data_IF_156962647541
#
_entry.id   IF_156962647541
#
_cell.length_a   1.000
_cell.length_b   1.000
_cell.length_c   1.000
_cell.angle_alpha   90.00
_cell.angle_beta   90.00
_cell.angle_gamma   90.00
#
_symmetry.space_group_name_H-M   'P 1'
#
loop_
_entity.id
_entity.type
_entity.pdbx_description
1 polymer ?
#
# COMPACT_ATOMS: atom_id res chain seq x y z
N UNK A 1 19.35 1.97 -4.20
CA UNK A 1 18.98 2.61 -5.29
C UNK A 1 18.07 4.13 -4.31
N UNK A 2 18.81 4.81 -4.51
CA UNK A 2 17.95 6.17 -3.63
C UNK A 2 16.80 6.43 -4.54
N UNK A 3 15.36 6.48 -3.66
CA UNK A 3 14.13 7.19 -4.68
C UNK A 3 13.39 7.98 -3.52
N UNK A 4 13.07 9.23 -3.86
CA UNK A 4 12.51 9.85 -3.17
C UNK A 4 10.87 9.51 -2.93
N UNK A 5 10.61 9.13 -1.54
CA UNK A 5 9.84 9.31 -1.30
C UNK A 5 8.49 10.20 -1.34
N UNK A 6 7.36 9.86 -1.88
CA UNK A 6 6.16 10.90 -2.03
C UNK A 6 4.99 10.31 -2.09
N UNK A 7 4.10 11.22 -1.31
CA UNK A 7 2.77 10.64 -1.59
C UNK A 7 2.10 9.97 -2.37
N UNK A 8 1.46 9.08 -2.09
CA UNK A 8 0.55 8.35 -3.18
C UNK A 8 1.17 6.86 -4.08
N UNK A 9 2.79 7.17 -3.35
CA UNK A 9 3.68 6.06 -3.99
C UNK A 9 3.22 4.74 -3.20
N UNK A 10 3.73 3.76 -3.68
CA UNK A 10 3.12 2.18 -3.25
C UNK A 10 4.35 1.14 -3.46
N UNK A 11 4.65 0.87 -1.44
CA UNK A 11 5.61 0.18 -1.13
C UNK A 11 4.77 -1.16 -0.85
N UNK A 12 6.08 -2.13 -0.92
CA UNK A 12 5.62 -3.62 0.06
C UNK A 12 6.62 -2.60 1.41
N UNK A 13 5.87 -3.95 2.41
CA UNK A 13 6.51 -3.92 3.69
C UNK A 13 7.39 -5.94 3.72
N UNK A 14 8.25 -5.58 4.81
CA UNK A 14 8.66 -7.10 4.96
C UNK A 14 7.71 -8.25 4.84
N UNK A 15 6.72 -7.94 5.16
CA UNK A 15 5.59 -8.97 5.19
C UNK A 15 4.64 -8.82 3.91
N UNK A 16 5.14 -8.83 2.77
CA UNK A 16 4.56 -8.04 1.46
C UNK A 16 2.89 -7.82 1.98
N UNK A 17 2.50 -6.67 2.64
CA UNK A 17 1.62 -6.15 2.55
C UNK A 17 2.19 -4.51 1.96
N UNK A 18 0.85 -4.17 0.76
CA UNK A 18 1.02 -3.45 -0.13
C UNK A 18 0.75 -1.90 1.13
N UNK A 19 1.60 -0.84 0.76
CA UNK A 19 1.24 0.66 2.12
C UNK A 19 1.56 1.41 0.92
N UNK A 20 0.71 2.45 1.47
CA UNK A 20 0.41 3.73 0.32
C UNK A 20 0.83 4.85 0.89
N UNK A 21 1.68 5.57 0.60
CA UNK A 21 1.94 6.99 1.27
C UNK A 21 0.97 7.90 1.30
N UNK A 22 0.41 7.91 3.10
CA UNK A 22 0.15 9.15 3.05
C UNK A 22 0.67 10.47 3.13
N UNK A 23 1.92 10.66 3.91
CA UNK A 23 2.54 12.28 3.99
C UNK A 23 4.16 11.91 4.22
N UNK A 24 5.21 12.46 4.08
CA UNK A 24 6.01 12.43 4.50
C UNK A 24 6.72 13.85 5.18
N UNK A 25 7.44 13.91 5.59
CA UNK A 25 8.02 15.01 6.51
C UNK A 25 9.63 14.99 6.49
N UNK A 26 10.32 15.49 7.04
CA UNK A 26 12.24 15.15 7.04
C UNK A 26 12.94 14.05 7.90
N UNK A 27 11.16 13.55 8.66
CA UNK A 27 11.92 12.65 9.78
C UNK A 27 11.10 11.20 9.72
N UNK A 28 9.82 11.78 9.45
CA UNK A 28 8.68 10.15 9.11
C UNK A 28 8.11 10.13 7.91
N UNK A 29 7.56 8.73 7.56
CA UNK A 29 7.01 8.58 6.74
C UNK A 29 5.97 8.11 7.25
N UNK A 30 4.44 8.49 6.86
CA UNK A 30 3.07 8.15 7.45
C UNK A 30 2.47 7.34 5.89
N UNK A 31 2.02 6.14 6.09
CA UNK A 31 1.48 4.91 5.54
C UNK A 31 0.07 4.76 5.45
N UNK A 32 -0.73 3.88 5.04
CA UNK A 32 -1.86 3.46 4.88
C UNK A 32 -1.20 1.82 4.97
N UNK A 33 -1.73 1.01 5.61
CA UNK A 33 -1.60 -0.44 5.66
C UNK A 33 -3.06 -1.25 6.39
N UNK A 34 -3.77 -1.89 5.79
CA UNK A 34 -4.97 -2.54 5.36
C UNK A 34 -5.68 -1.51 6.58
N UNK A 35 -6.24 -0.41 5.65
CA UNK A 35 -6.89 0.43 6.26
C UNK A 35 -6.55 1.51 7.83
N UNK A 36 -5.59 1.56 7.93
CA UNK A 36 -4.93 2.02 9.00
C UNK A 36 -4.05 3.20 8.83
N UNK A 37 -3.55 4.26 9.24
CA UNK A 37 -2.43 5.37 9.06
C UNK A 37 -1.72 4.48 10.07
N UNK A 38 -0.15 4.30 9.77
CA UNK A 38 1.11 4.32 10.80
C UNK A 38 2.13 5.16 10.18
N UNK A 39 3.34 4.73 11.11
CA UNK A 39 4.11 5.86 10.89
C UNK A 39 5.42 5.39 11.42
N UNK A 40 6.23 5.06 10.66
CA UNK A 40 7.61 5.08 10.43
C UNK A 40 9.02 5.96 10.50
N UNK A 41 10.13 5.86 11.23
CA UNK A 41 11.37 7.31 10.60
C UNK A 41 11.96 7.11 9.23
N UNK A 42 12.26 7.63 8.80
CA UNK A 42 13.06 7.16 7.06
C UNK A 42 13.97 6.31 7.04
N UNK A 43 14.57 6.33 8.25
CA UNK A 43 15.63 5.23 8.38
C UNK A 43 15.34 3.63 8.36
N UNK A 44 13.89 3.69 9.14
CA UNK A 44 13.03 2.43 9.64
C UNK A 44 12.72 2.51 7.89
N UNK A 45 12.22 2.75 7.43
CA UNK A 45 11.19 3.34 6.04
C UNK A 45 11.92 2.80 4.99
N UNK A 46 12.96 3.05 4.94
CA UNK A 46 14.01 2.49 3.92
C UNK A 46 14.65 0.93 3.58
N UNK A 47 14.95 0.61 5.18
CA UNK A 47 15.19 -0.68 5.32
C UNK A 47 14.22 -1.68 5.10
N UNK A 48 12.81 -1.34 5.60
CA UNK A 48 12.01 -2.29 5.54
C UNK A 48 10.54 -2.31 4.67
N UNK A 49 10.96 -1.31 3.32
CA UNK A 49 10.34 -1.18 2.34
C UNK A 49 10.97 -1.45 1.24
N UNK A 50 10.21 -2.09 0.25
CA UNK A 50 10.73 -2.25 -1.30
C UNK A 50 9.67 -0.83 -2.00
N UNK A 51 10.20 -0.65 -2.52
CA UNK A 51 8.85 0.79 -3.71
C UNK A 51 8.66 -0.52 -5.24
N UNK A 52 7.65 -0.05 -5.45
CA UNK A 52 6.78 -1.23 -6.32
C UNK A 52 6.87 0.16 -7.25
N UNK A 53 7.23 -0.13 -8.76
CA UNK A 53 6.68 0.30 -9.88
C UNK A 53 5.61 0.58 -10.11
N UNK A 54 5.25 1.71 -10.93
CA UNK A 54 3.72 2.12 -10.89
C UNK A 54 2.97 0.89 -12.21
N UNK A 55 4.03 0.07 -13.24
CA UNK A 55 3.05 -0.83 -13.74
C UNK A 55 2.87 -2.04 -12.87
N UNK A 56 3.26 -1.64 -11.50
CA UNK A 56 3.10 -3.36 -10.68
C UNK A 56 2.18 -2.98 -9.91
N UNK A 57 2.12 -1.75 -8.82
CA UNK A 57 1.27 -0.96 -8.30
C UNK A 57 -0.26 -0.86 -8.93
N UNK A 58 -0.10 -0.23 -10.35
CA UNK A 58 -1.40 -0.63 -11.36
C UNK A 58 -1.84 -2.12 -11.36
N UNK A 59 -1.04 -2.46 -11.55
CA UNK A 59 -1.49 -4.46 -11.53
C UNK A 59 -2.39 -4.66 -10.29
N UNK A 60 -1.52 -4.49 -9.34
CA UNK A 60 -2.21 -5.16 -7.88
C UNK A 60 -3.12 -4.31 -7.67
N UNK A 61 -2.95 -3.05 -7.74
CA UNK A 61 -4.88 -2.41 -7.64
C UNK A 61 -5.99 -2.92 -8.34
N UNK A 62 -5.22 -3.32 -9.01
CA UNK A 62 -6.47 -3.56 -10.47
C UNK A 62 -7.23 -5.10 -10.06
N UNK A 63 -6.28 -6.00 -9.54
CA UNK A 63 -6.42 -7.38 -9.12
C UNK A 63 -7.43 -7.30 -7.75
N UNK A 64 -6.51 -5.86 -6.77
CA UNK A 64 -7.55 -6.21 -5.68
C UNK A 64 -8.86 -5.64 -5.88
N UNK A 65 -9.10 -4.46 -6.40
CA UNK A 65 -10.37 -4.02 -7.02
C UNK A 65 -11.25 -5.32 -7.27
N UNK A 66 -10.67 -5.84 -8.28
CA UNK A 66 -11.80 -7.01 -8.98
C UNK A 66 -11.88 -8.26 -7.66
N UNK A 67 -10.79 -8.14 -6.81
CA UNK A 67 -11.46 -9.48 -5.67
C UNK A 67 -12.24 -8.69 -4.93
N UNK A 68 -12.59 -7.50 -4.30
CA UNK A 68 -13.31 -6.76 -3.69
C UNK A 68 -14.91 -6.67 -4.20
N UNK A 69 -14.51 -6.31 -5.64
CA UNK A 69 -15.57 -6.98 -6.40
C UNK A 69 -16.38 -7.88 -6.89
N UNK A 70 -15.62 -8.77 -6.67
CA UNK A 70 -16.18 -10.54 -6.41
C UNK A 70 -16.66 -10.73 -4.84
N UNK A 71 -16.12 -10.24 -3.54
CA UNK A 71 -16.35 -10.85 -2.68
C UNK A 71 -18.14 -9.87 -2.29
N UNK A 72 -18.05 -8.65 -3.08
CA UNK A 72 -19.46 -7.90 -2.59
C UNK A 72 -20.41 -8.72 -3.48
N UNK A 73 -20.51 -9.20 -4.94
CA UNK A 73 -21.09 -10.28 -5.56
C UNK A 73 -21.68 -11.55 -4.91
N UNK A 74 -20.54 -12.18 -4.06
CA UNK A 74 -20.79 -13.12 -3.74
C UNK A 74 -21.72 -12.81 -1.91
N UNK A 75 -21.27 -11.86 -1.62
CA UNK A 75 -21.81 -11.28 0.19
C UNK A 75 -23.91 -11.29 -0.55
N UNK A 76 -24.02 -10.33 -2.08
CA UNK A 76 -25.56 -10.56 -2.33
C UNK A 76 -25.89 -11.71 -2.56
N UNK A 77 -25.17 -12.25 -3.30
CA UNK A 77 -26.04 -14.31 -3.45
C UNK A 77 -26.08 -15.20 -1.94
N UNK A 78 -25.27 -14.27 -1.12
CA UNK A 78 -26.23 -14.97 0.26
C UNK A 78 -27.07 -14.84 0.98
N UNK A 79 -27.61 -13.36 0.70
CA UNK A 79 -28.26 -12.95 1.46
C UNK A 79 -29.72 -12.74 0.46
N UNK A 80 -29.76 -13.42 -0.47
CA UNK A 80 -30.95 -13.59 -1.05
C UNK A 80 -31.60 -15.48 -0.97
#
# INVERSE_FOLDING_TARGET
>A
MFQLIQRGQIYADQHNWLVIIHSVTSQIVRYWRQGRVNTASIDRFNQDFEYLDFHEARRIRAELETSEHIKSLRAMQRVA
#
